data_IF_356044296054
#
_entry.id   IF_356044296054
#
_cell.length_a   1.000
_cell.length_b   1.000
_cell.length_c   1.000
_cell.angle_alpha   90.00
_cell.angle_beta   90.00
_cell.angle_gamma   90.00
#
_symmetry.space_group_name_H-M   'P 1'
#
loop_
_entity.id
_entity.type
_entity.pdbx_description
1 polymer ?
#
# COMPACT_ATOMS: atom_id res chain seq x y z
N UNK A 1 16.40 16.22 21.62
CA UNK A 1 15.09 16.58 21.52
C UNK A 1 14.62 16.38 19.61
N UNK A 2 13.53 15.66 19.24
CA UNK A 2 13.46 16.21 17.86
C UNK A 2 11.35 15.44 17.93
N UNK A 3 10.32 16.17 18.23
CA UNK A 3 9.56 15.07 18.59
C UNK A 3 8.61 14.71 17.21
N UNK A 4 8.81 13.40 16.73
CA UNK A 4 8.50 13.28 15.40
C UNK A 4 6.94 12.59 15.82
N UNK A 5 5.90 13.57 15.22
CA UNK A 5 4.39 13.14 15.52
C UNK A 5 3.96 11.69 14.62
N UNK A 6 4.03 10.69 15.32
CA UNK A 6 2.94 9.68 14.72
C UNK A 6 1.86 9.48 14.77
N UNK A 7 1.41 9.70 13.49
CA UNK A 7 0.00 9.39 12.98
C UNK A 7 -0.59 8.07 13.54
N UNK A 8 -1.20 7.86 14.32
CA UNK A 8 -1.90 6.54 14.81
C UNK A 8 -2.77 5.50 14.01
N UNK A 9 -2.81 5.63 13.61
CA UNK A 9 -3.10 4.04 12.93
C UNK A 9 -3.73 2.75 13.49
N UNK A 10 -4.00 2.87 14.68
CA UNK A 10 -4.50 1.33 15.42
C UNK A 10 -6.16 1.57 15.38
N UNK A 11 -6.60 0.92 14.65
CA UNK A 11 -8.05 0.36 15.01
C UNK A 11 -8.83 -0.53 13.55
N UNK A 12 -8.42 -1.84 14.03
CA UNK A 12 -8.91 -3.01 13.62
C UNK A 12 -9.10 -3.93 14.18
N UNK A 13 -9.73 -3.98 15.31
CA UNK A 13 -10.00 -5.38 16.44
C UNK A 13 -10.88 -6.38 15.76
N UNK A 14 -10.18 -7.44 16.03
CA UNK A 14 -11.18 -9.11 16.26
C UNK A 14 -11.11 -9.15 17.81
N UNK A 15 -12.46 -9.84 18.21
CA UNK A 15 -12.82 -10.21 19.19
C UNK A 15 -12.16 -11.38 20.41
N UNK A 16 -11.99 -10.72 22.05
CA UNK A 16 -12.37 -11.70 22.77
C UNK A 16 -12.72 -13.16 23.00
N UNK A 17 -12.50 -14.24 23.03
CA UNK A 17 -13.24 -15.70 23.10
C UNK A 17 -13.09 -15.95 24.31
N UNK A 18 -13.20 -15.58 25.73
CA UNK A 18 -13.54 -16.76 26.78
C UNK A 18 -14.11 -17.73 26.51
N UNK A 19 -13.41 -19.39 26.84
CA UNK A 19 -14.57 -20.75 27.14
C UNK A 19 -14.06 -21.17 28.17
N UNK A 20 -14.81 -21.78 29.38
CA UNK A 20 -13.84 -22.36 30.51
C UNK A 20 -14.74 -23.45 30.94
N UNK A 21 -13.99 -23.93 32.09
CA UNK A 21 -14.43 -25.10 32.65
C UNK A 21 -14.30 -26.70 32.89
N UNK A 22 -13.16 -27.58 33.02
CA UNK A 22 -13.55 -28.74 33.62
C UNK A 22 -13.75 -29.91 33.71
N UNK A 23 -12.85 -30.98 33.92
CA UNK A 23 -13.39 -32.22 34.75
C UNK A 23 -13.96 -33.71 33.85
N UNK A 24 -13.49 -34.78 33.84
CA UNK A 24 -12.51 -35.32 35.23
C UNK A 24 -12.04 -36.71 34.40
N UNK A 25 -11.11 -37.30 35.52
CA UNK A 25 -10.95 -38.88 34.77
C UNK A 25 -9.67 -39.16 35.68
N UNK A 26 -9.13 -40.42 36.89
CA UNK A 26 -8.03 -41.03 37.22
C UNK A 26 -7.97 -41.82 36.66
N UNK A 27 -6.43 -42.66 36.52
CA UNK A 27 -5.86 -43.67 36.05
C UNK A 27 -4.45 -43.70 36.52
N UNK A 28 -3.69 -44.97 37.11
CA UNK A 28 -2.54 -44.93 38.06
C UNK A 28 -1.56 -45.49 37.18
N UNK A 29 -0.42 -44.95 37.13
CA UNK A 29 0.51 -46.25 36.43
C UNK A 29 1.93 -45.69 37.01
N UNK A 30 2.74 -46.87 36.97
CA UNK A 30 4.38 -46.26 37.50
C UNK A 30 5.05 -46.32 36.97
N UNK A 31 6.24 -45.42 36.78
CA UNK A 31 7.73 -45.56 36.14
C UNK A 31 8.22 -43.98 36.44
N UNK A 32 9.33 -43.88 37.65
CA UNK A 32 9.70 -42.54 37.56
C UNK A 32 10.87 -43.05 36.75
N UNK A 33 11.01 -41.72 35.50
CA UNK A 33 11.84 -41.65 34.31
C UNK A 33 12.88 -41.18 35.40
N UNK A 34 14.38 -41.12 35.10
CA UNK A 34 15.44 -40.70 35.63
C UNK A 34 15.32 -38.96 34.84
N UNK A 35 15.73 -37.74 36.00
CA UNK A 35 15.22 -36.09 35.66
C UNK A 35 16.65 -35.95 34.30
N UNK A 36 16.40 -35.83 33.13
CA UNK A 36 17.54 -35.39 32.21
C UNK A 36 18.35 -34.45 32.80
N UNK A 37 17.58 -32.97 34.04
CA UNK A 37 18.46 -32.28 34.49
C UNK A 37 19.50 -32.55 34.88
N UNK A 38 20.20 -34.31 35.21
CA UNK A 38 21.16 -35.14 35.24
C UNK A 38 22.34 -34.55 34.85
N UNK A 39 22.00 -35.17 32.68
CA UNK A 39 22.96 -35.17 31.84
C UNK A 39 23.41 -33.46 31.50
N UNK A 40 22.32 -32.83 31.38
CA UNK A 40 22.32 -31.74 31.30
C UNK A 40 23.20 -31.12 32.14
N UNK A 41 23.89 -31.38 33.59
CA UNK A 41 24.70 -30.89 34.80
C UNK A 41 26.03 -31.26 34.08
N UNK A 42 25.73 -32.53 33.94
CA UNK A 42 27.41 -33.52 33.81
C UNK A 42 27.42 -32.86 32.50
N UNK A 43 26.76 -32.28 31.45
CA UNK A 43 27.65 -31.74 30.33
C UNK A 43 28.21 -30.26 30.25
N UNK A 44 27.37 -29.68 30.86
CA UNK A 44 27.76 -28.34 31.47
C UNK A 44 29.30 -28.28 32.15
N UNK A 45 29.19 -29.40 32.99
CA UNK A 45 30.71 -29.44 33.48
C UNK A 45 31.96 -30.07 33.01
N UNK A 46 31.99 -30.36 32.08
CA UNK A 46 32.97 -31.23 30.78
C UNK A 46 33.34 -30.08 30.21
N UNK A 47 32.40 -29.21 29.66
CA UNK A 47 33.00 -27.98 28.48
C UNK A 47 34.12 -26.90 29.27
N UNK A 48 34.12 -26.75 30.37
CA UNK A 48 34.79 -26.11 31.10
C UNK A 48 36.56 -25.87 30.73
N UNK A 49 36.48 -27.35 30.44
CA UNK A 49 38.25 -27.57 30.82
C UNK A 49 38.90 -27.04 29.59
N UNK A 50 38.28 -26.40 28.52
CA UNK A 50 39.03 -25.77 27.30
C UNK A 50 38.33 -24.57 27.47
N UNK A 51 39.20 -23.02 27.84
CA UNK A 51 38.13 -22.21 27.34
C UNK A 51 38.09 -21.54 26.09
N UNK A 52 38.57 -21.79 25.35
CA UNK A 52 38.58 -21.72 23.46
C UNK A 52 37.17 -21.86 23.16
N UNK A 53 37.02 -23.18 23.51
CA UNK A 53 35.74 -23.91 23.22
C UNK A 53 34.07 -23.11 24.11
N UNK A 54 33.94 -22.64 25.27
CA UNK A 54 33.35 -21.56 26.06
C UNK A 54 33.32 -20.48 25.03
N UNK A 55 34.51 -20.19 24.79
CA UNK A 55 34.52 -18.55 24.28
C UNK A 55 33.73 -18.64 22.83
N UNK A 56 34.10 -20.18 21.88
CA UNK A 56 33.82 -20.04 20.44
C UNK A 56 31.34 -20.29 20.68
N UNK A 57 31.38 -21.40 21.69
CA UNK A 57 30.05 -21.17 21.86
C UNK A 57 29.26 -19.68 22.41
N UNK A 58 30.16 -19.26 23.29
CA UNK A 58 29.37 -17.67 23.69
C UNK A 58 29.30 -17.09 22.91
N UNK A 59 30.40 -16.84 21.76
CA UNK A 59 30.25 -15.67 20.38
C UNK A 59 29.29 -16.39 19.66
N UNK A 60 28.89 -17.99 19.33
CA UNK A 60 27.73 -18.27 18.41
C UNK A 60 26.18 -18.09 19.17
N UNK A 61 26.32 -18.28 20.54
CA UNK A 61 25.43 -17.55 21.03
C UNK A 61 24.48 -16.35 20.77
N UNK A 62 25.01 -15.51 21.25
CA UNK A 62 25.38 -14.34 20.65
C UNK A 62 25.53 -13.34 19.83
N UNK A 63 25.82 -13.87 18.60
CA UNK A 63 25.78 -13.86 17.16
C UNK A 63 24.65 -14.21 16.54
N UNK A 64 24.05 -15.19 16.75
CA UNK A 64 22.89 -16.01 16.61
C UNK A 64 21.56 -15.05 17.35
N UNK A 65 21.42 -14.81 18.62
CA UNK A 65 20.87 -13.65 19.60
C UNK A 65 20.54 -12.55 18.05
N UNK A 66 21.89 -11.58 17.97
CA UNK A 66 21.57 -10.78 17.13
C UNK A 66 20.63 -10.78 16.17
N UNK A 67 21.16 -12.24 14.92
CA UNK A 67 20.61 -12.10 13.63
C UNK A 67 19.09 -12.00 14.21
N UNK A 68 18.36 -12.96 14.99
CA UNK A 68 16.95 -13.18 15.98
C UNK A 68 16.45 -12.01 16.04
N UNK A 69 16.84 -11.12 16.52
CA UNK A 69 16.49 -9.40 17.30
C UNK A 69 16.48 -9.18 16.19
N UNK A 70 17.08 -9.09 14.89
CA UNK A 70 16.94 -8.07 13.36
C UNK A 70 15.81 -8.92 13.09
N UNK A 71 16.00 -10.06 12.89
CA UNK A 71 14.91 -10.95 12.37
C UNK A 71 13.21 -10.30 13.34
N UNK A 72 12.98 -10.72 14.27
CA UNK A 72 12.13 -9.98 15.08
C UNK A 72 11.71 -8.51 15.27
N UNK A 73 12.77 -7.65 15.06
CA UNK A 73 12.57 -6.21 15.21
C UNK A 73 12.41 -5.87 13.83
N UNK A 74 13.66 -5.90 12.80
CA UNK A 74 13.85 -4.89 11.83
C UNK A 74 12.94 -5.54 11.07
N UNK A 75 12.82 -6.83 9.99
CA UNK A 75 12.24 -7.73 9.72
C UNK A 75 11.41 -8.57 10.03
N UNK A 76 10.39 -8.39 10.57
CA UNK A 76 9.26 -8.86 11.06
C UNK A 76 8.40 -9.20 9.79
N UNK A 77 7.44 -10.65 9.54
CA UNK A 77 7.04 -11.36 8.70
C UNK A 77 5.68 -9.83 8.60
N UNK A 78 5.15 -9.59 9.68
CA UNK A 78 3.85 -8.42 9.56
C UNK A 78 4.66 -6.95 9.19
N UNK A 79 5.68 -6.59 9.49
CA UNK A 79 6.31 -5.50 9.07
C UNK A 79 6.25 -5.59 7.82
N UNK A 80 7.22 -6.55 7.12
CA UNK A 80 7.08 -6.92 5.82
C UNK A 80 5.65 -6.47 5.24
N UNK A 81 4.57 -7.05 5.44
CA UNK A 81 3.43 -7.29 4.89
C UNK A 81 2.72 -5.96 5.17
N UNK A 82 3.11 -5.09 6.10
CA UNK A 82 2.50 -3.95 6.08
C UNK A 82 3.31 -3.02 5.06
N UNK A 83 4.13 -3.10 4.53
CA UNK A 83 5.06 -2.65 3.47
C UNK A 83 4.79 -2.93 2.36
N UNK A 84 4.52 -4.04 2.04
CA UNK A 84 4.29 -4.33 0.95
C UNK A 84 2.47 -4.04 0.95
N UNK A 85 1.48 -3.93 1.82
CA UNK A 85 0.40 -3.26 1.35
C UNK A 85 0.55 -1.82 0.88
N UNK A 86 1.38 -1.11 1.56
CA UNK A 86 1.56 0.31 1.44
C UNK A 86 2.41 0.37 0.34
N UNK A 87 3.33 -0.28 -0.42
CA UNK A 87 3.87 -0.03 -1.61
C UNK A 87 2.66 -0.60 -2.81
N UNK A 88 1.73 -1.82 -2.43
CA UNK A 88 0.81 -1.76 -3.53
C UNK A 88 -0.35 -0.30 -3.78
N UNK A 89 -0.66 0.23 -2.22
CA UNK A 89 -1.29 1.44 -2.34
C UNK A 89 -0.65 2.25 -2.62
N UNK A 90 0.62 2.65 -2.41
CA UNK A 90 1.24 3.66 -3.63
C UNK A 90 1.63 3.30 -4.96
N UNK A 91 1.35 2.46 -5.52
CA UNK A 91 1.51 2.37 -6.79
C UNK A 91 -0.17 2.31 -7.66
N UNK A 92 -1.07 2.83 -6.88
CA UNK A 92 -2.35 3.22 -7.09
C UNK A 92 -2.90 4.21 -6.73
N UNK A 93 -1.55 5.19 -5.86
CA UNK A 93 -2.37 6.75 -5.50
C UNK A 93 -2.02 7.41 -7.17
N UNK A 94 -2.67 8.70 -7.40
CA UNK A 94 -2.39 9.76 -7.82
C UNK A 94 -1.56 10.43 -7.31
N UNK A 95 -1.11 11.38 -8.84
CA UNK A 95 0.36 12.09 -7.80
C UNK A 95 0.25 13.51 -8.71
N UNK A 96 0.56 14.50 -7.70
CA UNK A 96 0.06 15.92 -8.72
C UNK A 96 1.58 16.57 -7.86
N UNK A 97 1.32 17.94 -8.87
CA UNK A 97 2.24 19.23 -8.45
C UNK A 97 1.33 19.97 -7.93
N UNK A 98 1.25 20.24 -6.54
CA UNK A 98 0.82 21.66 -6.20
C UNK A 98 1.69 22.81 -6.34
N UNK A 99 1.53 24.33 -6.41
CA UNK A 99 2.50 24.95 -6.41
C UNK A 99 1.92 25.58 -5.25
N UNK A 100 3.35 26.04 -4.41
CA UNK A 100 2.76 27.43 -3.64
C UNK A 100 3.50 28.50 -3.52
N UNK A 101 3.45 29.67 -2.98
CA UNK A 101 4.37 30.21 -2.63
C UNK A 101 5.26 30.34 -1.38
N UNK A 102 6.60 30.56 -1.34
CA UNK A 102 7.36 29.83 -0.52
C UNK A 102 7.43 31.01 0.90
N UNK A 103 7.15 32.15 0.84
CA UNK A 103 7.29 32.91 1.67
C UNK A 103 5.98 33.57 2.60
N UNK A 104 4.96 32.39 2.91
CA UNK A 104 3.51 32.21 3.13
C UNK A 104 4.21 32.05 4.87
N UNK A 105 4.75 33.10 5.42
CA UNK A 105 3.99 32.38 7.28
C UNK A 105 3.14 31.85 7.15
N UNK A 106 3.06 30.71 8.39
CA UNK A 106 1.81 30.09 8.89
C UNK A 106 0.65 31.26 9.68
N UNK A 107 0.12 31.91 9.21
CA UNK A 107 -1.01 33.72 9.41
C UNK A 107 -1.28 34.16 8.10
N UNK A 108 -0.51 34.60 7.43
CA UNK A 108 -0.87 35.35 6.57
C UNK A 108 -1.43 34.58 5.11
N UNK A 109 -2.45 34.96 5.27
CA UNK A 109 -3.94 33.69 4.50
C UNK A 109 -3.86 35.09 3.09
N UNK A 110 -3.01 35.07 2.43
CA UNK A 110 -2.80 35.97 1.05
C UNK A 110 -3.65 34.75 -0.11
N UNK A 111 -4.87 35.56 -0.35
CA UNK A 111 -5.89 34.97 -1.44
C UNK A 111 -5.54 34.25 -2.74
N UNK A 112 -4.16 33.87 -3.12
CA UNK A 112 -4.14 33.59 -3.80
C UNK A 112 -4.54 32.43 -4.58
N UNK A 113 -5.58 32.33 -5.59
CA UNK A 113 -6.74 30.97 -6.30
C UNK A 113 -5.01 29.99 -6.67
N UNK A 114 -5.29 28.95 -6.99
CA UNK A 114 -3.91 28.20 -7.37
C UNK A 114 -4.05 28.21 -9.00
N UNK A 115 -5.32 28.47 -9.52
CA UNK A 115 -5.34 29.02 -10.70
C UNK A 115 -4.22 30.13 -11.68
N UNK A 116 -4.53 31.15 -10.74
CA UNK A 116 -3.96 32.17 -10.81
C UNK A 116 -2.65 32.02 -10.61
N UNK A 117 -1.78 31.29 -9.46
CA UNK A 117 -0.39 30.78 -9.68
C UNK A 117 0.10 29.96 -10.38
N UNK A 118 -1.11 28.98 -11.26
CA UNK A 118 -0.35 28.20 -12.40
C UNK A 118 0.02 29.03 -13.72
N UNK A 119 -1.17 30.81 -13.92
CA UNK A 119 -0.80 31.72 -15.00
C UNK A 119 0.92 32.43 -15.08
N UNK A 120 1.01 32.28 -13.76
CA UNK A 120 2.69 32.90 -13.43
C UNK A 120 3.72 32.32 -13.86
N UNK A 121 3.18 30.59 -14.39
CA UNK A 121 4.41 29.61 -14.76
C UNK A 121 4.48 29.58 -15.88
N UNK A 122 6.13 29.60 -16.53
CA UNK A 122 5.78 29.13 -17.90
C UNK A 122 5.56 27.63 -18.57
N UNK A 123 4.52 27.64 -19.26
CA UNK A 123 3.91 26.26 -19.77
C UNK A 123 5.49 25.34 -20.33
N UNK A 124 6.09 25.61 -20.68
CA UNK A 124 7.35 24.86 -21.20
C UNK A 124 7.96 24.43 -19.82
N UNK A 125 8.27 25.27 -19.31
CA UNK A 125 8.97 24.86 -17.68
C UNK A 125 8.13 24.07 -16.92
N UNK A 126 6.70 24.54 -16.73
CA UNK A 126 5.94 23.35 -15.96
C UNK A 126 6.00 22.15 -16.66
N UNK A 127 5.55 22.04 -18.20
CA UNK A 127 5.74 20.81 -18.65
C UNK A 127 7.26 19.87 -18.52
N UNK A 128 8.07 20.45 -18.35
CA UNK A 128 9.17 20.18 -18.26
C UNK A 128 9.70 19.15 -16.52
N UNK A 129 8.94 20.41 -15.61
CA UNK A 129 8.68 19.86 -14.22
C UNK A 129 7.30 18.78 -14.40
N UNK A 130 6.78 18.84 -14.80
CA UNK A 130 5.93 17.57 -14.99
C UNK A 130 6.54 15.99 -15.02
N UNK A 131 7.19 15.93 -16.13
CA UNK A 131 8.42 14.97 -17.06
C UNK A 131 9.26 14.98 -15.61
N UNK A 132 10.01 15.45 -15.02
CA UNK A 132 10.71 15.20 -13.84
C UNK A 132 9.73 14.54 -13.10
N UNK A 133 8.97 14.71 -12.56
CA UNK A 133 7.74 14.49 -11.18
C UNK A 133 7.63 13.11 -11.33
N UNK A 134 6.83 12.61 -13.12
CA UNK A 134 6.72 11.73 -13.44
C UNK A 134 8.11 10.41 -13.35
N UNK A 135 9.08 10.76 -13.51
CA UNK A 135 10.43 10.14 -13.54
C UNK A 135 10.41 10.35 -11.97
N UNK A 136 10.41 11.08 -11.48
CA UNK A 136 10.86 11.04 -9.44
C UNK A 136 9.84 9.67 -9.11
N UNK A 137 8.93 9.62 -9.43
CA UNK A 137 7.26 8.70 -8.68
C UNK A 137 7.92 7.47 -9.38
N UNK A 138 8.33 7.38 -10.99
CA UNK A 138 8.87 6.21 -11.38
C UNK A 138 9.90 5.17 -10.98
N UNK A 139 11.31 6.38 -10.64
CA UNK A 139 11.86 5.59 -9.71
C UNK A 139 11.95 5.23 -8.35
N UNK A 140 10.70 5.91 -7.67
CA UNK A 140 10.72 6.13 -6.49
C UNK A 140 10.28 4.41 -6.52
N UNK A 141 8.84 4.28 -6.84
CA UNK A 141 8.01 3.44 -7.27
C UNK A 141 8.49 1.55 -7.61
N UNK A 142 9.85 1.83 -8.29
CA UNK A 142 10.77 0.72 -8.86
C UNK A 142 11.67 0.17 -7.25
N UNK A 143 12.55 1.38 -6.95
CA UNK A 143 13.11 1.46 -5.58
C UNK A 143 12.67 0.42 -4.84
N UNK A 144 11.02 1.06 -4.40
CA UNK A 144 10.25 0.39 -3.40
C UNK A 144 10.46 -0.72 -3.70
N UNK A 145 9.82 -1.13 -4.64
CA UNK A 145 9.81 -3.10 -5.32
C UNK A 145 11.38 -3.15 -4.91
N UNK A 146 12.07 -3.29 -5.32
CA UNK A 146 13.12 -3.52 -5.35
C UNK A 146 14.07 -4.09 -3.59
N UNK A 147 14.13 -2.87 -2.78
CA UNK A 147 14.36 -2.75 -1.36
C UNK A 147 13.40 -3.93 -0.92
N UNK A 148 12.14 -3.61 -1.22
CA UNK A 148 10.50 -4.74 -0.51
C UNK A 148 11.10 -6.06 -1.26
N UNK A 149 11.84 -6.24 -2.21
CA UNK A 149 12.15 -7.91 -2.51
C UNK A 149 13.37 -8.20 -1.76
N UNK A 150 15.03 -7.40 -2.00
CA UNK A 150 15.76 -7.40 -0.81
C UNK A 150 15.40 -7.79 0.56
N UNK A 151 14.51 -7.10 1.55
CA UNK A 151 14.33 -7.20 2.49
C UNK A 151 13.30 -8.44 2.70
N UNK A 152 13.16 -9.27 1.63
CA UNK A 152 12.28 -10.51 1.73
C UNK A 152 13.66 -11.64 1.40
N UNK A 153 14.03 -11.34 0.56
CA UNK A 153 15.05 -12.21 0.01
C UNK A 153 16.03 -12.58 1.42
N UNK A 154 16.76 -11.57 2.13
CA UNK A 154 17.35 -11.00 3.47
C UNK A 154 17.06 -11.84 4.35
N UNK A 155 15.27 -11.45 4.80
CA UNK A 155 15.46 -12.42 5.50
C UNK A 155 15.55 -13.90 5.32
N UNK A 156 14.55 -14.50 4.65
CA UNK A 156 14.95 -15.99 4.82
C UNK A 156 16.28 -16.16 4.28
N UNK A 157 17.13 -16.01 3.69
CA UNK A 157 19.05 -16.10 4.06
C UNK A 157 19.32 -16.22 5.09
N UNK A 158 18.29 -14.94 6.44
CA UNK A 158 19.03 -14.98 7.56
C UNK A 158 18.10 -15.67 8.42
N UNK A 159 17.17 -16.57 8.24
CA UNK A 159 16.47 -17.65 8.53
C UNK A 159 17.04 -18.53 8.56
N UNK A 160 17.46 -19.60 7.03
CA UNK A 160 18.83 -20.50 6.93
C UNK A 160 19.76 -20.40 7.92
N UNK A 161 20.32 -19.18 7.49
CA UNK A 161 21.70 -18.98 8.77
C UNK A 161 21.45 -19.70 10.50
N UNK A 162 20.60 -18.79 10.74
CA UNK A 162 19.84 -19.10 12.01
C UNK A 162 19.60 -20.20 12.04
N UNK A 163 20.15 -21.31 10.95
CA UNK A 163 19.15 -23.00 11.85
C UNK A 163 20.62 -24.10 11.29
N UNK A 164 22.17 -22.78 11.17
CA UNK A 164 23.17 -23.50 11.03
C UNK A 164 23.52 -23.93 12.94
N UNK A 165 23.43 -25.17 13.31
CA UNK A 165 24.10 -25.63 14.44
C UNK A 165 25.57 -25.96 14.36
N UNK A 166 26.33 -26.17 13.46
CA UNK A 166 27.97 -26.05 13.45
C UNK A 166 28.32 -24.76 14.15
N UNK A 167 28.88 -24.70 14.67
CA UNK A 167 29.08 -23.31 15.82
C UNK A 167 30.52 -22.97 14.97
N UNK A 168 31.37 -24.48 14.54
CA UNK A 168 32.83 -23.77 13.73
C UNK A 168 32.16 -22.87 12.32
N UNK A 169 31.26 -23.65 11.58
CA UNK A 169 31.06 -22.94 10.10
C UNK A 169 30.10 -21.80 10.52
N UNK A 170 29.45 -21.75 11.25
CA UNK A 170 28.76 -20.75 11.99
C UNK A 170 29.57 -18.94 12.13
N UNK A 171 30.10 -19.78 12.78
CA UNK A 171 31.30 -18.64 13.34
C UNK A 171 32.49 -18.13 12.41
N UNK A 172 33.33 -18.84 11.49
CA UNK A 172 34.17 -18.69 10.01
C UNK A 172 33.45 -18.22 9.45
N UNK A 173 31.52 -18.12 9.04
CA UNK A 173 31.26 -16.73 7.86
C UNK A 173 30.32 -16.11 8.72
N UNK A 174 30.59 -15.55 10.16
CA UNK A 174 30.09 -14.57 10.81
C UNK A 174 30.31 -13.07 10.30
N UNK A 175 31.52 -12.96 9.65
CA UNK A 175 31.96 -11.85 9.18
C UNK A 175 30.58 -11.19 7.57
N UNK A 176 30.59 -12.05 7.07
CA UNK A 176 29.72 -12.08 5.75
C UNK A 176 27.98 -11.66 6.52
N UNK A 177 27.63 -12.60 7.66
CA UNK A 177 26.61 -12.01 8.02
C UNK A 177 26.23 -11.14 8.56
N UNK A 178 27.38 -10.05 9.04
CA UNK A 178 27.57 -8.91 9.88
C UNK A 178 27.48 -8.20 8.65
N UNK A 179 28.08 -8.46 7.54
CA UNK A 179 27.82 -7.59 6.64
C UNK A 179 26.55 -7.35 5.51
N UNK A 180 26.00 -8.35 5.81
CA UNK A 180 24.85 -8.48 4.87
C UNK A 180 23.89 -8.15 5.69
N UNK A 181 23.15 -8.62 6.67
CA UNK A 181 22.71 -7.48 8.48
C UNK A 181 23.15 -6.21 8.01
N UNK A 182 24.12 -5.55 7.54
CA UNK A 182 24.27 -4.53 7.86
C UNK A 182 23.64 -3.16 6.24
N UNK A 183 23.90 -4.40 5.15
CA UNK A 183 23.24 -3.95 4.25
C UNK A 183 21.56 -3.86 4.17
N UNK A 184 21.38 -4.93 5.00
CA UNK A 184 19.79 -5.31 5.06
C UNK A 184 19.28 -4.11 5.82
N UNK A 185 19.68 -3.54 7.05
CA UNK A 185 19.72 -2.55 7.77
C UNK A 185 19.50 -0.91 7.33
N UNK A 186 20.39 -1.01 6.37
CA UNK A 186 20.97 0.23 5.31
C UNK A 186 19.49 0.18 4.15
N UNK A 187 19.09 -0.99 3.46
CA UNK A 187 18.24 -1.03 2.69
C UNK A 187 16.71 -0.80 3.34
N UNK A 188 16.50 -1.28 4.53
CA UNK A 188 15.47 -1.17 5.35
C UNK A 188 15.10 0.58 5.71
N UNK A 189 16.35 1.46 5.85
CA UNK A 189 16.46 2.50 6.17
C UNK A 189 16.46 3.78 4.96
N UNK A 190 16.69 3.20 3.72
CA UNK A 190 16.50 3.64 1.94
C UNK A 190 14.52 3.58 2.10
N UNK A 191 14.19 2.26 2.03
CA UNK A 191 13.27 1.93 1.93
C UNK A 191 12.06 3.06 2.67
N UNK A 192 12.12 2.92 4.05
CA UNK A 192 11.54 3.80 4.87
C UNK A 192 11.60 5.44 4.81
N UNK A 193 12.97 5.68 4.50
CA UNK A 193 12.80 7.35 3.56
C UNK A 193 12.14 7.53 2.44
N UNK A 194 11.97 6.73 1.52
CA UNK A 194 11.38 7.03 0.11
C UNK A 194 9.71 5.97 0.14
N UNK A 195 9.22 5.94 1.51
CA UNK A 195 7.90 5.87 1.97
C UNK A 195 7.21 6.65 1.60
N UNK A 196 7.50 7.90 1.33
CA UNK A 196 6.57 9.32 1.49
C UNK A 196 7.02 10.26 0.24
N UNK A 197 6.53 10.22 -0.86
CA UNK A 197 6.99 11.50 -1.99
C UNK A 197 7.67 12.42 -1.39
N UNK A 198 8.81 12.90 -1.41
CA UNK A 198 9.50 13.76 -1.12
C UNK A 198 9.30 15.32 -2.30
N UNK A 199 9.66 15.85 -1.76
CA UNK A 199 9.90 17.50 -2.41
C UNK A 199 10.33 17.30 -3.79
N UNK A 200 9.80 18.04 -4.64
CA UNK A 200 10.08 18.01 -6.29
C UNK A 200 11.50 18.88 -6.29
N UNK A 201 12.31 18.40 -6.92
CA UNK A 201 13.89 19.09 -6.83
C UNK A 201 13.55 19.89 -8.04
N UNK A 202 13.02 21.19 -7.81
CA UNK A 202 13.00 22.48 -8.25
C UNK A 202 14.45 22.86 -8.71
N UNK A 203 15.29 22.75 -9.99
CA UNK A 203 16.55 23.33 -10.10
C UNK A 203 16.42 24.60 -10.84
N UNK A 204 15.38 25.16 -11.57
CA UNK A 204 15.30 26.31 -12.33
C UNK A 204 13.96 27.08 -11.77
N UNK A 205 14.34 28.23 -11.96
CA UNK A 205 13.32 29.64 -11.92
C UNK A 205 11.80 29.42 -13.00
N UNK A 206 10.75 29.19 -12.26
CA UNK A 206 9.47 28.34 -12.97
C UNK A 206 8.80 29.48 -13.55
N UNK A 207 8.45 30.63 -13.26
CA UNK A 207 8.56 31.72 -13.85
C UNK A 207 8.77 32.42 -15.42
N UNK A 208 8.04 33.59 -15.81
CA UNK A 208 8.86 33.89 -17.27
C UNK A 208 9.93 35.25 -16.46
N UNK A 209 11.34 35.32 -17.35
CA UNK A 209 11.82 36.48 -16.91
C UNK A 209 11.19 37.61 -17.15
N UNK A 210 10.22 37.93 -16.52
CA UNK A 210 9.42 39.49 -16.61
C UNK A 210 10.57 40.04 -15.63
N UNK A 211 10.67 41.47 -15.95
CA UNK A 211 11.45 42.47 -15.57
C UNK A 211 10.28 42.92 -14.02
N UNK A 212 9.26 41.93 -13.32
CA UNK A 212 8.84 42.76 -12.12
C UNK A 212 9.39 41.92 -10.68
N UNK A 213 9.81 43.08 -9.77
CA UNK A 213 9.89 42.52 -8.81
C UNK A 213 8.86 42.34 -8.10
N UNK A 214 7.78 41.85 -8.31
CA UNK A 214 5.98 41.75 -7.74
C UNK A 214 5.86 39.82 -8.02
N UNK A 215 6.79 39.11 -8.51
CA UNK A 215 6.28 38.12 -8.47
C UNK A 215 6.65 37.14 -7.33
N UNK A 216 5.98 36.65 -6.79
CA UNK A 216 5.79 35.78 -5.74
C UNK A 216 6.78 34.29 -6.01
N UNK A 217 8.00 34.05 -4.82
CA UNK A 217 8.70 32.90 -5.15
C UNK A 217 8.07 31.52 -4.96
N UNK A 218 7.89 31.06 -6.28
CA UNK A 218 7.13 29.41 -5.82
C UNK A 218 8.21 28.23 -5.72
N UNK A 219 7.29 28.30 -5.33
CA UNK A 219 8.47 26.08 -4.59
C UNK A 219 6.81 25.31 -5.33
N UNK A 220 7.50 23.69 -5.62
CA UNK A 220 6.55 22.90 -6.29
C UNK A 220 7.09 22.21 -5.08
N UNK A 221 5.54 20.98 -4.94
CA UNK A 221 5.31 20.22 -4.49
C UNK A 221 4.34 18.90 -4.77
N UNK A 222 5.58 17.85 -4.76
CA UNK A 222 4.90 16.61 -5.24
C UNK A 222 3.94 15.88 -4.15
N UNK A 223 2.23 16.19 -4.51
CA UNK A 223 1.46 15.65 -3.61
C UNK A 223 0.95 14.48 -3.92
N UNK A 224 0.71 13.66 -2.85
CA UNK A 224 -0.22 12.36 -3.32
C UNK A 224 -1.22 12.18 -2.80
N UNK A 225 -2.89 11.51 -3.82
CA UNK A 225 -3.92 11.54 -3.43
C UNK A 225 -4.01 10.13 -3.63
N UNK A 226 -5.03 9.74 -2.54
CA UNK A 226 -5.22 8.02 -2.10
C UNK A 226 -5.98 7.78 -3.38
N UNK A 227 -5.84 5.95 -3.78
CA UNK A 227 -6.93 5.89 -5.30
C UNK A 227 -8.84 6.13 -4.78
N UNK A 228 -8.71 6.50 -5.88
CA UNK A 228 -10.53 6.22 -5.90
C UNK A 228 -10.75 4.29 -6.31
N UNK A 229 -12.01 4.44 -5.25
CA UNK A 229 -12.01 2.91 -5.43
C UNK A 229 -13.27 2.93 -5.20
N UNK A 230 -14.24 1.74 -6.21
CA UNK A 230 -15.63 1.25 -6.23
C UNK A 230 -16.42 0.66 -4.39
N UNK A 231 -17.39 1.33 -4.18
CA UNK A 231 -18.37 0.48 -3.06
C UNK A 231 -19.18 -0.53 -4.04
N UNK A 232 -18.41 -2.38 -3.82
CA UNK A 232 -18.18 -3.15 -4.24
C UNK A 232 -19.89 -3.87 -3.37
N UNK A 233 -20.41 -3.09 -2.57
CA UNK A 233 -21.63 -3.66 -1.48
C UNK A 233 -22.58 -2.94 -1.72
N UNK A 234 -22.59 -1.04 -2.04
CA UNK A 234 -23.54 -0.42 -2.62
C UNK A 234 -23.57 -0.10 -3.91
N UNK A 235 -22.91 -0.23 -5.06
CA UNK A 235 -23.12 -0.59 -6.25
C UNK A 235 -24.06 -2.06 -6.59
N UNK A 236 -25.23 -1.24 -7.08
CA UNK A 236 -25.94 -2.52 -7.70
C UNK A 236 -26.22 -2.20 -9.21
N UNK A 237 -26.84 -3.22 -9.55
CA UNK A 237 -27.34 -3.71 -10.98
C UNK A 237 -29.15 -3.87 -11.02
N UNK A 238 -29.89 -2.86 -11.64
CA UNK A 238 -31.05 -3.05 -11.77
C UNK A 238 -31.57 -4.14 -13.61
N UNK A 239 -32.49 -3.96 -13.80
CA UNK A 239 -32.57 -4.44 -15.05
C UNK A 239 -32.39 -4.14 -15.94
N UNK A 240 -32.48 -2.49 -16.16
CA UNK A 240 -31.66 -1.70 -17.25
C UNK A 240 -31.02 -0.43 -16.70
N UNK A 241 -30.63 -0.66 -15.66
CA UNK A 241 -29.34 0.73 -15.10
C UNK A 241 -28.77 0.03 -13.67
N UNK A 242 -27.69 0.75 -13.33
CA UNK A 242 -26.35 0.15 -12.79
C UNK A 242 -26.21 1.36 -11.53
N UNK A 243 -26.58 1.78 -10.58
CA UNK A 243 -26.44 2.71 -9.31
C UNK A 243 -24.99 2.30 -8.34
N UNK A 244 -23.81 2.82 -9.56
CA UNK A 244 -22.64 2.90 -8.55
C UNK A 244 -22.39 3.86 -7.66
N UNK A 245 -22.01 3.36 -6.69
CA UNK A 245 -20.92 4.54 -6.33
C UNK A 245 -19.49 4.07 -5.28
N UNK A 246 -18.35 5.13 -5.10
CA UNK A 246 -16.65 5.29 -4.96
C UNK A 246 -16.91 5.97 -3.72
N UNK A 247 -15.42 5.90 -3.21
CA UNK A 247 -14.96 6.81 -2.11
C UNK A 247 -13.14 6.93 -2.58
N UNK A 248 -12.89 7.64 -1.81
CA UNK A 248 -11.71 7.71 -1.74
C UNK A 248 -10.79 6.68 -0.64
N UNK A 249 -10.02 6.28 -0.99
CA UNK A 249 -9.39 4.77 0.46
C UNK A 249 -8.50 5.66 1.29
N UNK A 250 -9.14 5.49 2.85
CA UNK A 250 -8.90 6.23 4.11
C UNK A 250 -8.42 8.16 4.04
N UNK A 251 -9.38 8.51 3.01
CA UNK A 251 -9.91 9.84 3.35
C UNK A 251 -11.50 10.14 2.92
N UNK A 252 -11.63 11.29 3.42
CA UNK A 252 -13.28 11.82 3.69
C UNK A 252 -13.63 12.30 2.02
N UNK A 253 -14.97 12.12 1.65
CA UNK A 253 -15.03 12.66 0.58
C UNK A 253 -14.58 14.25 0.13
N UNK A 254 -14.50 14.14 -0.67
CA UNK A 254 -13.90 15.85 -1.15
C UNK A 254 -14.19 15.62 -2.47
N UNK A 255 -14.40 16.90 -2.93
CA UNK A 255 -15.03 17.54 -4.36
C UNK A 255 -14.16 17.72 -5.40
N UNK A 256 -14.34 16.16 -5.97
CA UNK A 256 -13.35 16.32 -7.31
C UNK A 256 -13.93 15.80 -8.38
N UNK A 257 -13.39 16.01 -9.60
CA UNK A 257 -13.79 15.68 -10.79
C UNK A 257 -13.33 14.31 -10.99
N UNK A 258 -14.46 13.26 -11.31
CA UNK A 258 -13.85 12.02 -12.00
C UNK A 258 -14.81 11.80 -13.28
N UNK A 259 -14.14 10.49 -14.00
CA UNK A 259 -14.60 9.93 -15.11
C UNK A 259 -15.00 8.71 -14.68
N UNK A 260 -15.68 8.52 -15.07
CA UNK A 260 -16.75 7.10 -15.11
C UNK A 260 -16.10 6.99 -16.62
N UNK A 261 -16.12 5.25 -17.11
CA UNK A 261 -15.97 4.75 -18.03
C UNK A 261 -17.07 3.30 -18.00
N UNK A 262 -17.94 3.08 -18.69
CA UNK A 262 -18.68 1.81 -19.03
C UNK A 262 -18.10 1.13 -20.27
N UNK A 263 -18.31 -0.68 -20.54
CA UNK A 263 -18.34 -1.25 -21.67
C UNK A 263 -19.05 -2.21 -21.44
N UNK A 264 -19.81 -2.84 -22.50
CA UNK A 264 -20.10 -4.20 -22.35
C UNK A 264 -19.48 -4.87 -22.77
N UNK A 265 -19.15 -6.33 -21.86
CA UNK A 265 -18.39 -7.41 -21.92
C UNK A 265 -19.30 -8.47 -22.57
N UNK A 266 -20.04 -9.05 -22.15
CA UNK A 266 -20.97 -10.13 -22.63
C UNK A 266 -22.09 -9.86 -22.70
N UNK A 267 -23.26 -10.26 -23.90
CA UNK A 267 -24.64 -9.97 -23.78
C UNK A 267 -25.48 -11.54 -24.09
N UNK A 268 -26.38 -11.64 -23.19
CA UNK A 268 -27.09 -12.88 -23.39
C UNK A 268 -28.66 -12.64 -24.70
N UNK A 269 -28.45 -11.19 -25.01
CA UNK A 269 -29.25 -10.44 -25.76
C UNK A 269 -28.18 -10.92 -27.37
N UNK A 270 -29.18 -10.43 -28.49
CA UNK A 270 -28.53 -11.39 -29.71
C UNK A 270 -27.79 -9.95 -30.43
N UNK A 271 -27.89 -8.61 -29.87
CA UNK A 271 -27.86 -6.71 -30.24
C UNK A 271 -26.31 -6.98 -29.92
N UNK A 272 -25.60 -6.56 -31.64
CA UNK A 272 -24.30 -7.05 -31.86
C UNK A 272 -23.65 -5.70 -31.64
N UNK A 273 -23.92 -4.85 -30.64
CA UNK A 273 -23.50 -3.31 -30.46
C UNK A 273 -22.99 -3.35 -28.85
N UNK A 274 -21.70 -2.95 -29.92
CA UNK A 274 -20.63 -2.61 -28.32
C UNK A 274 -21.00 -1.08 -28.18
N UNK A 275 -21.50 -1.13 -26.84
CA UNK A 275 -22.13 0.23 -25.97
C UNK A 275 -21.08 0.21 -24.89
N UNK A 276 -20.31 1.44 -25.14
CA UNK A 276 -19.46 2.29 -24.40
C UNK A 276 -19.73 3.29 -23.56
N UNK A 277 -19.17 3.85 -23.02
CA UNK A 277 -19.12 5.27 -22.75
C UNK A 277 -18.44 6.08 -21.78
N UNK A 278 -18.37 7.43 -21.74
CA UNK A 278 -17.58 8.28 -20.52
C UNK A 278 -18.34 9.27 -19.98
N UNK A 279 -18.13 9.07 -18.80
CA UNK A 279 -19.29 10.34 -18.15
C UNK A 279 -18.31 11.06 -17.21
N UNK A 280 -18.52 12.64 -17.44
CA UNK A 280 -17.55 13.43 -16.37
C UNK A 280 -18.37 13.24 -14.97
N UNK A 281 -17.60 13.14 -13.93
CA UNK A 281 -18.75 13.18 -12.18
C UNK A 281 -18.11 13.71 -11.53
N UNK A 282 -18.88 15.18 -10.61
CA UNK A 282 -18.45 15.60 -9.50
C UNK A 282 -18.88 14.94 -8.23
N UNK A 283 -19.65 14.13 -8.13
CA UNK A 283 -20.35 13.54 -6.87
C UNK A 283 -19.55 12.10 -6.88
N UNK A 284 -19.52 11.27 -5.55
CA UNK A 284 -19.06 10.07 -5.06
C UNK A 284 -20.60 8.82 -5.69
N UNK A 285 -21.15 9.16 -6.73
CA UNK A 285 -21.92 8.28 -7.46
C UNK A 285 -22.76 8.22 -8.10
N UNK A 286 -23.08 7.76 -8.91
CA UNK A 286 -23.70 7.92 -10.51
C UNK A 286 -24.73 6.83 -10.87
N UNK A 287 -25.52 6.95 -11.66
CA UNK A 287 -26.40 6.10 -12.05
C UNK A 287 -26.12 6.23 -13.75
N UNK A 288 -26.14 4.70 -14.17
CA UNK A 288 -26.48 5.03 -15.66
C UNK A 288 -27.48 4.08 -15.95
N UNK A 289 -28.06 4.52 -17.12
CA UNK A 289 -29.35 4.12 -17.30
C UNK A 289 -29.64 3.30 -18.85
N UNK A 290 -30.48 2.87 -19.52
CA UNK A 290 -30.29 2.34 -20.67
C UNK A 290 -28.96 1.38 -21.10
N UNK A 291 -28.95 0.29 -20.29
CA UNK A 291 -27.99 -1.25 -20.01
C UNK A 291 -29.20 -1.92 -20.89
N UNK A 292 -28.60 -2.76 -21.90
CA UNK A 292 -29.39 -4.08 -21.71
C UNK A 292 -29.73 -4.66 -20.64
N UNK A 293 -31.01 -5.39 -20.26
CA UNK A 293 -30.75 -6.74 -19.58
C UNK A 293 -30.04 -7.82 -19.72
N UNK A 294 -29.95 -8.78 -18.38
CA UNK A 294 -29.29 -10.05 -18.83
C UNK A 294 -27.95 -9.60 -19.10
N UNK A 295 -27.23 -8.63 -19.30
CA UNK A 295 -26.14 -8.53 -19.69
C UNK A 295 -24.87 -7.92 -18.34
N UNK A 296 -23.84 -8.08 -18.96
CA UNK A 296 -22.27 -8.44 -18.13
C UNK A 296 -21.82 -6.90 -19.13
N UNK A 297 -21.43 -5.71 -18.02
CA UNK A 297 -20.79 -4.62 -17.97
C UNK A 297 -19.61 -4.74 -17.06
N UNK A 298 -18.53 -3.77 -17.81
CA UNK A 298 -17.05 -3.58 -17.01
C UNK A 298 -17.42 -1.94 -16.88
N UNK A 299 -17.71 -1.50 -15.58
CA UNK A 299 -17.41 -0.06 -15.22
C UNK A 299 -16.05 0.15 -15.08
N UNK A 300 -15.37 1.61 -14.50
CA UNK A 300 -14.05 1.74 -14.57
C UNK A 300 -14.08 3.42 -13.67
N UNK A 301 -13.29 3.47 -12.74
CA UNK A 301 -13.48 5.06 -12.27
C UNK A 301 -11.92 5.42 -11.95
N UNK A 302 -11.58 6.48 -12.59
CA UNK A 302 -10.49 7.37 -12.18
C UNK A 302 -10.94 8.88 -11.91
N UNK A 303 -9.69 9.51 -11.32
CA UNK A 303 -9.85 10.91 -11.37
C UNK A 303 -9.79 11.39 -12.80
N UNK A 304 -10.40 12.80 -13.00
CA UNK A 304 -10.80 13.18 -14.12
C UNK A 304 -8.83 13.95 -14.87
N UNK A 305 -8.42 13.81 -15.78
CA UNK A 305 -7.76 14.21 -15.63
C UNK A 305 -7.42 15.36 -15.75
N UNK A 306 -6.02 16.53 -15.10
CA UNK A 306 -5.81 17.99 -15.00
C UNK A 306 -4.55 18.80 -15.08
N UNK A 307 -4.38 19.54 -15.53
CA UNK A 307 -3.33 20.21 -15.87
C UNK A 307 -1.88 19.65 -14.58
N UNK A 308 -2.40 19.53 -13.18
CA UNK A 308 -1.48 19.24 -12.72
C UNK A 308 -1.07 17.87 -12.44
N UNK A 309 -1.80 17.02 -13.06
CA UNK A 309 -1.43 15.45 -12.47
C UNK A 309 -0.04 15.05 -13.37
N UNK A 310 0.69 14.32 -12.63
CA UNK A 310 1.77 13.93 -12.91
C UNK A 310 2.50 12.47 -13.04
N UNK A 311 1.59 11.81 -12.53
CA UNK A 311 1.45 10.35 -12.76
C UNK A 311 0.07 9.94 -12.04
N UNK A 312 -0.68 9.04 -12.88
CA UNK A 312 -1.90 8.38 -12.38
C UNK A 312 -1.95 7.59 -13.87
N UNK A 313 -1.89 6.21 -13.10
CA UNK A 313 -2.23 5.01 -14.26
C UNK A 313 -3.18 3.82 -13.48
N UNK A 314 -3.98 4.18 -12.38
CA UNK A 314 -4.65 3.67 -11.82
C UNK A 314 -6.45 4.27 -12.35
N UNK A 315 -7.23 3.46 -12.77
CA UNK A 315 -8.44 3.11 -12.00
C UNK A 315 -8.98 1.78 -11.63
N UNK A 316 -9.56 2.17 -10.88
CA UNK A 316 -10.75 0.88 -10.23
C UNK A 316 -11.55 0.61 -11.11
N UNK A 317 -11.52 -0.89 -11.26
CA UNK A 317 -12.85 -1.74 -12.36
C UNK A 317 -13.79 -2.94 -11.34
N UNK A 318 -14.68 -2.86 -11.82
CA UNK A 318 -15.79 -3.14 -11.37
C UNK A 318 -16.65 -3.78 -12.25
N UNK A 319 -16.89 -5.09 -12.33
CA UNK A 319 -18.03 -5.82 -13.40
C UNK A 319 -19.85 -5.56 -12.60
N UNK A 320 -20.31 -5.42 -13.32
CA UNK A 320 -21.85 -6.07 -12.50
C UNK A 320 -22.79 -6.17 -13.97
N UNK A 321 -23.55 -7.30 -13.52
CA UNK A 321 -24.58 -8.29 -14.92
C UNK A 321 -25.85 -7.41 -14.30
N UNK A 322 -26.41 -6.63 -15.39
CA UNK A 322 -27.89 -6.61 -15.34
C UNK A 322 -29.13 -7.73 -14.84
N UNK A 323 -30.28 -7.58 -14.34
CA UNK A 323 -31.17 -8.37 -14.07
C UNK A 323 -31.85 -8.73 -15.47
N UNK A 324 -32.12 -9.82 -15.87
CA UNK A 324 -33.31 -10.69 -16.44
C UNK A 324 -34.30 -9.49 -16.38
N UNK A 325 -34.69 -9.59 -17.35
CA UNK A 325 -36.04 -8.70 -17.96
C UNK A 325 -37.20 -9.61 -17.32
N UNK A 326 -38.45 -9.03 -16.44
CA UNK A 326 -39.31 -9.93 -15.75
C UNK A 326 -40.31 -9.47 -16.91
N UNK A 327 -40.44 -10.30 -17.98
CA UNK A 327 -41.90 -10.42 -18.93
C UNK A 327 -42.63 -10.87 -17.66
N UNK A 328 -43.45 -9.77 -17.61
CA UNK A 328 -44.69 -9.73 -17.04
C UNK A 328 -45.49 -10.66 -17.80
N UNK A 329 -45.62 -12.03 -16.93
CA UNK A 329 -46.52 -13.00 -17.23
C UNK A 329 -48.20 -12.45 -17.02
N UNK A 330 -48.97 -12.40 -17.85
CA UNK A 330 -50.00 -12.08 -17.42
C UNK A 330 -51.14 -12.98 -16.87
N UNK A 331 -52.23 -12.74 -16.07
CA UNK A 331 -53.06 -13.22 -15.34
C UNK A 331 -53.49 -14.31 -16.10
N UNK A 332 -53.41 -15.60 -15.75
CA UNK A 332 -53.75 -16.73 -16.31
C UNK A 332 -55.25 -16.79 -16.05
N UNK A 333 -56.19 -16.67 -17.31
CA UNK A 333 -57.61 -16.64 -17.58
C UNK A 333 -57.45 -18.27 -17.41
N UNK A 334 -58.17 -18.79 -16.59
CA UNK A 334 -58.56 -19.75 -15.72
C UNK A 334 -59.94 -19.73 -16.64
N UNK A 335 -60.08 -20.19 -18.11
CA UNK A 335 -61.36 -20.68 -18.38
C UNK A 335 -61.34 -22.15 -18.01
N UNK A 336 -62.51 -21.67 -16.91
CA UNK A 336 -63.75 -22.94 -16.27
C UNK A 336 -64.66 -23.54 -17.76
N UNK A 337 -64.42 -24.36 -18.41
CA UNK A 337 -65.48 -25.29 -18.91
C UNK A 337 -65.06 -26.39 -19.56
#
# INVERSE_FOLDING_TARGET
MASFCAVRFDKIGTCDIRGNKKQTGVLKGMMALPCEQSTLKKEIVRINECGILGDAWRNYIDRKNKILQFLGQNLNADLLRRYKTRFELLKKCSYYIDVLPKYLTLGDQSQLQPEVLYQLIDPGKFLRMKKIGTNQVKIQLLLLKEYLSELKCGREELKIITKISDVTMFLLHWNTTCARLGLLSNTLKNFISILIPSKLHVKHHLTSDAKSNKIPQLRLVLRTKMPVVFDRKESVASQNSVALKWFILGEPALHEQYELKYKLVESNCCSGKDRCGVVAVTSNNAEISDLLPDSSYEFTIARAENYAVVYSIWCDALILKTKRAMHLLGPDIKHNS
#
